data_IF_308534405591
#
_entry.id   IF_308534405591
#
_cell.length_a   1.000
_cell.length_b   1.000
_cell.length_c   1.000
_cell.angle_alpha   90.00
_cell.angle_beta   90.00
_cell.angle_gamma   90.00
#
_symmetry.space_group_name_H-M   'P 1'
#
loop_
_entity.id
_entity.type
_entity.pdbx_description
1 polymer ?
#
# COMPACT_ATOMS: atom_id res chain seq x y z
N UNK A 1 -27.58 9.25 4.78
CA UNK A 1 -27.09 10.01 3.55
C UNK A 1 -25.61 10.35 3.61
N UNK A 2 -24.76 10.43 4.77
CA UNK A 2 -23.83 10.39 4.77
C UNK A 2 -22.71 9.36 4.95
N UNK A 3 -23.61 7.90 4.78
CA UNK A 3 -22.58 6.61 4.88
C UNK A 3 -22.57 6.15 3.53
N UNK A 4 -23.82 6.45 2.80
CA UNK A 4 -23.56 6.30 1.21
C UNK A 4 -22.21 6.74 0.02
N UNK A 5 -21.81 8.16 1.00
CA UNK A 5 -20.83 8.82 -0.07
C UNK A 5 -19.33 8.76 0.60
N UNK A 6 -19.51 8.04 1.88
CA UNK A 6 -17.79 7.08 2.25
C UNK A 6 -18.19 5.90 1.41
N UNK A 7 -19.19 5.26 0.99
CA UNK A 7 -18.85 3.39 0.50
C UNK A 7 -18.66 3.97 -0.84
N UNK A 8 -19.03 5.22 -1.73
CA UNK A 8 -18.80 5.68 -2.89
C UNK A 8 -17.75 6.15 -3.13
N UNK A 9 -17.11 6.46 -1.85
CA UNK A 9 -15.80 6.74 -2.18
C UNK A 9 -14.97 5.61 -1.96
N UNK A 10 -15.26 4.59 -1.11
CA UNK A 10 -14.59 3.74 -1.14
C UNK A 10 -14.36 2.51 -2.56
N UNK A 11 -15.19 2.11 -3.42
CA UNK A 11 -15.97 2.14 -4.54
C UNK A 11 -14.66 2.47 -5.96
N UNK A 12 -14.43 3.58 -5.59
CA UNK A 12 -14.02 4.54 -6.50
C UNK A 12 -12.15 4.48 -6.32
N UNK A 13 -12.02 4.31 -4.84
CA UNK A 13 -10.67 4.09 -4.42
C UNK A 13 -10.09 2.50 -4.76
N UNK A 14 -11.16 1.36 -4.65
CA UNK A 14 -10.88 0.23 -5.07
C UNK A 14 -10.82 -0.30 -6.57
N UNK A 15 -11.26 0.19 -6.72
CA UNK A 15 -11.44 0.91 -8.77
C UNK A 15 -10.23 0.94 -9.19
N UNK A 16 -10.14 1.95 -8.48
CA UNK A 16 -8.32 2.81 -8.94
C UNK A 16 -7.19 1.63 -8.63
N UNK A 17 -7.11 1.06 -7.62
CA UNK A 17 -6.66 0.42 -6.79
C UNK A 17 -6.31 -1.12 -7.90
N UNK A 18 -7.61 -1.58 -8.00
CA UNK A 18 -7.90 -2.76 -8.91
C UNK A 18 -7.14 -2.54 -10.61
N UNK A 19 -7.34 -1.34 -10.92
CA UNK A 19 -6.42 -0.68 -12.28
C UNK A 19 -5.10 -1.01 -12.24
N UNK A 20 -4.36 -0.46 -10.83
CA UNK A 20 -3.12 -0.07 -10.56
C UNK A 20 -2.55 -1.63 -10.59
N UNK A 21 -3.17 -2.33 -9.70
CA UNK A 21 -2.57 -3.93 -9.40
C UNK A 21 -2.79 -4.98 -10.71
N UNK A 22 -3.73 -4.18 -11.71
CA UNK A 22 -4.05 -5.07 -12.81
C UNK A 22 -2.11 -4.80 -14.06
N UNK A 23 -2.12 -3.44 -13.85
CA UNK A 23 -1.36 -2.85 -14.43
C UNK A 23 0.28 -3.31 -14.31
N UNK A 24 0.63 -3.37 -12.93
CA UNK A 24 1.67 -3.87 -12.56
C UNK A 24 1.97 -5.68 -12.82
N UNK A 25 0.69 -6.55 -12.59
CA UNK A 25 0.21 -7.73 -12.66
C UNK A 25 0.88 -7.74 -14.08
N UNK A 26 0.31 -7.51 -15.06
CA UNK A 26 0.58 -7.66 -16.48
C UNK A 26 2.05 -7.39 -17.09
N UNK A 27 2.64 -6.29 -16.53
CA UNK A 27 3.94 -6.04 -16.66
C UNK A 27 5.24 -6.97 -16.48
N UNK A 28 4.47 -7.51 -14.98
CA UNK A 28 5.08 -8.52 -14.58
C UNK A 28 5.49 -10.25 -15.32
N UNK A 29 4.03 -10.26 -15.84
CA UNK A 29 2.99 -11.34 -16.32
C UNK A 29 3.83 -11.73 -17.85
N UNK A 30 4.18 -10.26 -18.37
CA UNK A 30 5.06 -10.37 -19.67
C UNK A 30 6.30 -10.60 -19.54
N UNK A 31 6.50 -10.24 -18.56
CA UNK A 31 8.60 -10.25 -18.43
C UNK A 31 8.74 -11.57 -17.86
N UNK A 32 7.42 -12.31 -17.41
CA UNK A 32 8.06 -13.93 -16.82
C UNK A 32 7.14 -14.57 -17.85
N UNK A 33 6.92 -14.23 -19.12
CA UNK A 33 5.77 -15.51 -20.19
C UNK A 33 5.17 -16.06 -19.46
N UNK A 34 3.81 -15.40 -18.53
CA UNK A 34 2.83 -15.93 -17.73
C UNK A 34 1.57 -14.85 -18.00
N UNK A 35 0.45 -15.49 -17.82
CA UNK A 35 -0.41 -14.95 -17.71
C UNK A 35 -1.44 -15.44 -16.12
N UNK A 36 -1.91 -13.68 -15.87
CA UNK A 36 -2.73 -13.81 -14.57
C UNK A 36 -4.21 -14.10 -15.12
N UNK A 37 -5.01 -14.56 -14.14
CA UNK A 37 -6.36 -14.40 -13.80
C UNK A 37 -6.98 -13.70 -13.89
N UNK A 38 -8.36 -13.08 -14.08
CA UNK A 38 -9.18 -11.97 -13.59
C UNK A 38 -8.56 -12.41 -11.81
N UNK A 39 -9.71 -13.85 -11.08
CA UNK A 39 -9.65 -13.97 -9.82
C UNK A 39 -8.34 -13.85 -8.94
N UNK A 40 -7.36 -13.94 -9.90
CA UNK A 40 -5.56 -13.69 -9.09
C UNK A 40 -5.86 -12.21 -8.84
N UNK A 41 -5.71 -11.30 -9.52
CA UNK A 41 -5.58 -9.85 -9.64
C UNK A 41 -7.27 -9.61 -8.71
N UNK A 42 -8.15 -9.93 -8.98
CA UNK A 42 -9.56 -9.38 -8.17
C UNK A 42 -8.66 -10.01 -6.23
N UNK A 43 -8.41 -11.24 -6.13
CA UNK A 43 -8.06 -11.33 -5.08
C UNK A 43 -6.34 -10.64 -4.89
N UNK A 44 -5.72 -10.11 -5.22
CA UNK A 44 -4.47 -9.48 -4.62
C UNK A 44 -5.06 -7.78 -4.64
N UNK A 45 -5.87 -7.36 -5.51
CA UNK A 45 -6.67 -6.36 -5.25
C UNK A 45 -7.69 -6.62 -3.49
N UNK A 46 -8.28 -7.08 -3.13
CA UNK A 46 -8.19 -7.51 -1.49
C UNK A 46 -7.57 -7.52 -0.77
N UNK A 47 -6.45 -8.17 -1.14
CA UNK A 47 -5.02 -8.15 -0.47
C UNK A 47 -4.50 -7.02 -0.06
N UNK A 48 -3.88 -6.11 -0.56
CA UNK A 48 -3.74 -5.00 -0.62
C UNK A 48 -4.39 -3.82 -0.27
N UNK A 49 -5.82 -3.94 -0.53
CA UNK A 49 -6.82 -3.09 0.07
C UNK A 49 -6.77 -3.64 1.33
N UNK A 50 -7.09 -4.51 2.44
CA UNK A 50 -6.60 -4.93 3.51
C UNK A 50 -5.12 -4.14 3.93
N UNK A 51 -4.14 -4.80 3.35
CA UNK A 51 -2.74 -4.24 4.51
C UNK A 51 -2.86 -2.99 4.00
N UNK A 52 -3.47 -2.06 3.18
CA UNK A 52 -3.13 0.08 3.17
C UNK A 52 -4.06 -0.12 4.72
N UNK A 53 -5.77 -0.94 5.03
CA UNK A 53 -6.14 0.01 5.77
C UNK A 53 -5.58 -0.26 6.88
N UNK A 54 -4.46 -1.88 7.33
CA UNK A 54 -3.75 -2.26 8.27
C UNK A 54 -2.49 -1.41 8.12
N UNK A 55 -1.77 -0.65 7.28
CA UNK A 55 -0.75 -0.07 7.63
C UNK A 55 -0.90 1.52 8.08
N UNK A 56 -2.25 1.72 7.64
CA UNK A 56 -2.50 3.17 7.67
C UNK A 56 -2.65 3.25 9.30
N UNK A 57 -3.14 2.04 10.01
CA UNK A 57 -3.87 2.09 11.11
C UNK A 57 -2.41 2.46 12.28
N UNK A 58 -1.29 1.64 11.43
CA UNK A 58 -0.22 1.27 12.33
C UNK A 58 0.78 2.77 12.19
N UNK A 59 0.69 3.25 10.97
CA UNK A 59 1.42 4.54 10.81
C UNK A 59 0.56 5.90 11.94
N UNK A 60 -0.74 6.01 11.97
CA UNK A 60 -1.06 6.46 12.92
C UNK A 60 -0.83 6.01 14.18
N UNK A 61 -0.60 5.23 14.80
CA UNK A 61 -0.51 4.82 15.91
C UNK A 61 0.81 5.37 16.26
N UNK A 62 1.94 4.66 15.78
CA UNK A 62 3.00 5.41 15.43
C UNK A 62 3.41 6.44 15.62
N UNK A 63 2.85 7.50 14.69
CA UNK A 63 2.91 9.07 15.08
C UNK A 63 2.47 9.48 16.96
N UNK A 64 1.40 9.07 16.97
CA UNK A 64 0.49 8.77 18.47
C UNK A 64 1.40 8.38 19.76
N UNK A 65 2.07 7.40 19.36
CA UNK A 65 3.01 6.98 20.64
C UNK A 65 3.90 7.73 20.93
N UNK A 66 4.98 7.97 19.67
CA UNK A 66 5.83 9.45 19.27
C UNK A 66 5.01 10.81 20.05
N UNK A 67 4.12 11.25 20.62
CA UNK A 67 3.36 12.39 20.74
C UNK A 67 3.20 13.48 19.51
N UNK A 68 3.06 12.71 18.47
CA UNK A 68 3.07 13.62 17.12
C UNK A 68 1.26 13.19 16.19
N UNK A 69 0.87 14.39 16.07
CA UNK A 69 -0.32 14.15 14.99
C UNK A 69 -0.14 13.91 13.52
N UNK A 70 1.20 14.30 13.30
CA UNK A 70 1.59 13.91 11.84
C UNK A 70 2.74 12.73 11.37
N UNK A 71 2.25 12.15 10.45
CA UNK A 71 3.26 10.92 10.15
C UNK A 71 4.60 11.27 9.54
N UNK A 72 5.72 10.83 9.86
CA UNK A 72 6.82 10.76 9.59
C UNK A 72 7.50 9.95 9.15
N UNK A 73 8.76 10.23 8.50
CA UNK A 73 9.42 9.05 7.75
C UNK A 73 9.80 8.00 8.79
N UNK A 74 10.19 8.44 9.83
CA UNK A 74 10.44 7.06 11.01
C UNK A 74 9.14 6.43 11.10
N UNK A 75 7.54 6.27 11.14
CA UNK A 75 7.10 5.47 11.22
C UNK A 75 6.92 4.50 10.27
N UNK A 76 6.74 5.52 8.79
CA UNK A 76 7.37 4.19 7.89
C UNK A 76 8.30 3.60 8.00
N UNK A 77 9.26 3.64 8.49
CA UNK A 77 10.79 2.80 8.28
C UNK A 77 10.41 1.68 9.96
N UNK A 78 9.46 2.02 10.76
CA UNK A 78 8.94 1.60 12.01
C UNK A 78 7.91 0.17 11.40
N UNK A 79 7.09 0.36 10.07
CA UNK A 79 6.25 -0.50 9.72
C UNK A 79 7.07 -1.76 9.06
N UNK A 80 8.28 -1.19 8.86
CA UNK A 80 8.95 -2.48 7.85
C UNK A 80 9.95 -3.17 9.25
N UNK A 81 10.20 -2.94 9.98
CA UNK A 81 11.03 -3.28 10.89
C UNK A 81 11.19 -4.50 11.19
N UNK A 82 10.26 -5.48 10.66
CA UNK A 82 10.36 -6.89 10.41
C UNK A 82 11.08 -7.76 9.50
N UNK A 83 11.36 -6.69 8.46
CA UNK A 83 12.18 -7.62 7.49
C UNK A 83 13.26 -6.39 7.19
N UNK A 84 14.44 -7.11 6.84
CA UNK A 84 15.41 -6.15 6.94
C UNK A 84 15.49 -5.45 5.55
N UNK A 85 15.72 -6.26 4.72
CA UNK A 85 15.86 -6.08 3.43
C UNK A 85 14.53 -5.32 2.62
N UNK A 86 13.12 -5.39 3.31
CA UNK A 86 12.79 -4.08 2.69
C UNK A 86 12.95 -3.10 3.37
N UNK A 87 13.41 -3.16 4.74
CA UNK A 87 14.02 -1.48 5.34
C UNK A 87 14.77 -0.95 4.50
N UNK A 88 15.66 -1.71 4.19
CA UNK A 88 16.98 -1.00 3.61
C UNK A 88 16.83 -0.79 1.93
N UNK A 89 15.80 -1.50 1.58
CA UNK A 89 14.96 -0.74 0.19
C UNK A 89 14.12 0.60 0.47
N UNK A 90 13.77 0.85 1.55
CA UNK A 90 12.99 1.63 2.04
C UNK A 90 14.06 3.13 2.34
N UNK A 91 14.92 2.88 3.18
CA UNK A 91 15.92 3.77 3.36
C UNK A 91 16.68 4.42 2.06
N UNK A 92 17.01 3.61 1.07
CA UNK A 92 17.52 3.88 -0.04
C UNK A 92 16.48 5.06 -0.86
N UNK A 93 15.26 4.66 -0.45
CA UNK A 93 14.36 5.48 -2.05
C UNK A 93 14.06 6.75 -1.04
N UNK A 94 14.22 6.95 0.26
CA UNK A 94 14.50 7.78 1.31
C UNK A 94 15.05 8.80 0.82
N UNK A 95 16.71 8.54 0.78
CA UNK A 95 17.73 8.61 0.35
C UNK A 95 17.95 9.79 -0.86
N UNK A 96 17.02 9.15 -1.86
CA UNK A 96 16.96 9.33 -3.25
C UNK A 96 15.40 10.30 -2.90
N UNK A 97 14.28 10.54 -2.09
CA UNK A 97 13.43 11.76 -2.50
C UNK A 97 13.94 12.93 -1.52
N UNK A 98 15.10 12.38 -0.74
CA UNK A 98 16.02 13.88 -0.01
C UNK A 98 16.76 14.34 -0.99
N UNK A 99 17.29 13.72 -1.98
CA UNK A 99 18.38 14.85 -2.99
C UNK A 99 17.45 16.11 -4.16
#
# INVERSE_FOLDING_TARGET
MADGDAEEKADRLKSSLWYSIGSIVDAIALDQDLNATPQFIGSLTELVWSQILTSGADLENFAKHAGRDTIDTKDVLLLVRRNEQLKEVLENALKDIKK
#
